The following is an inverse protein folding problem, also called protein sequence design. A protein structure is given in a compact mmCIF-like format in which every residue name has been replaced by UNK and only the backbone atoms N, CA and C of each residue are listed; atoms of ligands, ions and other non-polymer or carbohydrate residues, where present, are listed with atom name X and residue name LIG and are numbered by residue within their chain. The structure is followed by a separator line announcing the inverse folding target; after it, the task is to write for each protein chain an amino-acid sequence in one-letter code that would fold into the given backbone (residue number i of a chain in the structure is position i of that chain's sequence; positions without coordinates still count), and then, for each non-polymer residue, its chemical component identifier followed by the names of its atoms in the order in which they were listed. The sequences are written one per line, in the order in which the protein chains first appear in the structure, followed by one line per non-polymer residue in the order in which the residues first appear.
data_IF_771480961979
#
_entry.id   IF_771480961979
#
_cell.length_a   1.000
_cell.length_b   1.000
_cell.length_c   1.000
_cell.angle_alpha   90.00
_cell.angle_beta   90.00
_cell.angle_gamma   90.00
#
_symmetry.space_group_name_H-M   'P 1'
#
loop_
_entity.id
_entity.type
_entity.pdbx_description
1 polymer ?
#
# COMPACT_ATOMS: atom_id res chain seq x y z
N UNK A 1 -13.14 -2.17 12.94
CA UNK A 1 -12.44 -1.28 13.06
C UNK A 1 -11.27 -1.18 14.07
N UNK A 2 -11.73 -1.56 15.32
CA UNK A 2 -10.62 -1.84 15.96
C UNK A 2 -9.91 -2.88 15.95
N UNK A 3 -9.45 -4.10 15.43
CA UNK A 3 -9.13 -5.41 14.95
C UNK A 3 -7.98 -4.63 14.20
N UNK A 4 -7.74 -3.69 13.17
CA UNK A 4 -7.12 -3.72 12.51
C UNK A 4 -6.55 -2.18 12.98
N UNK A 5 -6.76 -1.38 13.93
CA UNK A 5 -6.39 -0.57 14.58
C UNK A 5 -5.36 -1.18 15.87
N UNK A 6 -5.83 -2.18 16.79
CA UNK A 6 -5.03 -2.60 17.43
C UNK A 6 -3.80 -3.42 16.72
N UNK A 7 -4.25 -4.10 15.21
CA UNK A 7 -2.76 -4.89 14.96
C UNK A 7 -1.63 -3.89 14.48
N UNK A 8 -2.41 -2.61 14.20
CA UNK A 8 -1.12 -1.78 13.77
C UNK A 8 -0.64 -0.90 15.59
N UNK A 9 -1.53 -0.67 16.12
CA UNK A 9 -1.43 -0.29 17.78
C UNK A 9 0.01 -1.65 17.81
N UNK A 10 -0.03 -2.71 18.08
CA UNK A 10 0.75 -3.40 18.58
C UNK A 10 1.95 -3.27 17.42
N UNK A 11 2.00 -3.55 16.48
CA UNK A 11 2.90 -2.85 15.42
C UNK A 11 4.01 -2.00 15.72
N UNK A 12 3.00 -0.90 15.98
CA UNK A 12 3.66 0.71 16.56
C UNK A 12 3.78 0.54 18.57
N UNK A 13 3.58 -0.68 19.14
CA UNK A 13 3.90 -0.25 20.10
C UNK A 13 5.12 -1.14 20.59
N UNK A 14 5.44 -2.21 19.20
CA UNK A 14 7.04 -2.67 19.65
C UNK A 14 7.91 -1.42 18.63
N UNK A 15 7.70 -0.58 17.82
CA UNK A 15 8.25 0.50 17.32
C UNK A 15 8.65 1.66 18.41
N UNK A 16 8.63 1.33 19.86
CA UNK A 16 8.45 2.62 20.56
C UNK A 16 9.79 3.42 21.21
N UNK A 17 10.65 2.63 20.45
CA UNK A 17 12.40 2.92 20.71
C UNK A 17 12.70 4.58 19.43
N UNK A 18 11.75 4.53 18.37
CA UNK A 18 11.79 5.42 17.59
C UNK A 18 11.38 6.58 18.28
N UNK A 19 10.41 6.85 19.28
CA UNK A 19 9.44 8.01 19.20
C UNK A 19 9.55 9.25 20.34
N UNK A 20 10.36 8.82 20.80
CA UNK A 20 10.93 9.22 22.26
C UNK A 20 11.09 11.02 21.92
N UNK A 21 11.04 11.35 20.23
CA UNK A 21 11.61 12.82 20.38
C UNK A 21 10.22 13.33 19.25
N UNK A 22 10.08 14.34 19.82
CA UNK A 22 8.78 15.28 19.12
C UNK A 22 8.92 15.06 17.54
N UNK A 23 9.95 15.45 16.95
CA UNK A 23 10.21 15.15 15.68
C UNK A 23 10.08 14.03 15.47
N UNK A 24 10.45 12.81 15.57
CA UNK A 24 9.89 11.81 15.08
C UNK A 24 8.08 11.24 15.29
N UNK A 25 8.25 11.66 16.60
CA UNK A 25 6.19 12.08 16.16
C UNK A 25 5.52 12.89 15.43
N UNK A 26 5.89 14.12 14.94
CA UNK A 26 5.58 14.38 13.80
C UNK A 26 5.44 14.11 12.76
N UNK A 27 6.52 13.56 11.84
CA UNK A 27 6.70 12.40 10.95
C UNK A 27 5.93 11.26 10.76
N UNK A 28 5.66 10.53 11.93
CA UNK A 28 5.33 9.57 12.19
C UNK A 28 3.43 9.10 12.17
N UNK A 29 2.34 10.61 13.08
CA UNK A 29 1.38 10.33 13.05
C UNK A 29 0.88 10.03 11.44
N UNK A 30 1.93 11.37 10.90
CA UNK A 30 0.71 11.34 9.45
C UNK A 30 1.34 10.44 7.89
N UNK A 31 2.34 9.28 8.10
CA UNK A 31 2.62 8.41 8.02
C UNK A 31 1.91 7.08 7.86
N UNK A 32 1.41 7.43 9.53
CA UNK A 32 0.61 5.92 9.78
C UNK A 32 -0.76 6.09 9.43
N UNK A 33 -1.53 7.05 9.68
CA UNK A 33 -3.27 7.73 9.33
C UNK A 33 -3.15 7.92 7.33
N UNK A 34 -1.98 7.98 6.88
CA UNK A 34 -1.89 7.76 5.03
C UNK A 34 -2.11 6.32 5.39
N UNK A 35 -1.28 5.58 6.22
CA UNK A 35 -1.72 4.27 5.94
C UNK A 35 -2.59 3.35 5.72
N UNK A 36 -3.22 3.76 7.13
CA UNK A 36 -4.40 3.57 7.18
C UNK A 36 -5.65 3.74 6.64
N UNK A 37 -5.51 5.17 6.18
CA UNK A 37 -6.50 5.64 5.18
C UNK A 37 -6.74 4.71 3.78
N UNK A 38 -5.08 4.25 3.58
CA UNK A 38 -4.72 3.81 1.83
C UNK A 38 -5.75 2.40 2.77
N UNK A 39 -4.88 1.72 3.40
CA UNK A 39 -6.04 0.47 4.14
C UNK A 39 -7.14 0.29 4.17
N UNK A 40 -8.06 1.35 4.73
CA UNK A 40 -9.44 0.90 4.69
C UNK A 40 -10.08 1.10 3.46
N UNK A 41 -9.67 2.45 2.38
CA UNK A 41 -9.61 2.62 0.79
C UNK A 41 -10.22 1.29 0.40
N UNK A 42 -8.75 0.31 0.15
CA UNK A 42 -8.59 -1.16 -0.37
C UNK A 42 -9.72 -1.54 -0.08
N UNK A 43 -10.04 -1.87 1.47
CA UNK A 43 -11.07 -3.05 2.11
C UNK A 43 -12.22 -2.35 1.74
N UNK A 44 -12.84 -1.12 1.60
CA UNK A 44 -14.13 -0.87 0.97
C UNK A 44 -14.16 -0.97 -0.37
N UNK A 45 -13.14 -0.90 -0.97
CA UNK A 45 -13.52 -1.41 -2.61
C UNK A 45 -13.71 -2.70 -2.83
N UNK A 46 -12.83 -3.55 -2.11
CA UNK A 46 -12.95 -4.81 -2.11
C UNK A 46 -13.92 -5.26 -1.64
N UNK A 47 -14.84 -4.79 -0.44
CA UNK A 47 -16.43 -4.98 0.09
C UNK A 47 -17.14 -4.54 -1.20
N UNK A 48 -17.06 -3.15 -1.62
CA UNK A 48 -18.53 -2.92 -2.50
C UNK A 48 -18.23 -3.83 -4.04
N UNK A 49 -16.97 -4.09 -4.15
CA UNK A 49 -17.19 -5.10 -5.53
C UNK A 49 -17.45 -6.59 -5.18
N UNK A 50 -17.33 -6.95 -4.16
CA UNK A 50 -17.90 -8.24 -3.86
C UNK A 50 -16.42 -9.45 -3.69
N UNK A 51 -14.98 -8.41 -3.79
CA UNK A 51 -13.70 -9.11 -4.18
C UNK A 51 -13.50 -9.35 -2.84
N UNK A 52 -13.71 -9.51 -1.81
CA UNK A 52 -13.43 -9.35 -0.24
C UNK A 52 -12.67 -11.14 -0.30
N UNK A 53 -13.46 -12.08 -0.64
CA UNK A 53 -13.55 -13.76 -1.36
C UNK A 53 -12.48 -14.04 -2.16
N UNK A 54 -11.71 -13.01 -2.57
CA UNK A 54 -10.64 -13.51 -3.53
C UNK A 54 -9.35 -12.64 -2.90
N UNK A 55 -9.36 -11.86 -2.83
CA UNK A 55 -8.44 -10.91 -2.14
C UNK A 55 -8.88 -10.96 -0.75
N UNK A 56 -7.17 -10.44 -0.19
CA UNK A 56 -7.27 -9.60 1.43
C UNK A 56 -6.28 -8.49 1.28
N UNK A 57 -6.73 -7.76 1.89
CA UNK A 57 -6.18 -6.03 1.71
C UNK A 57 -4.46 -6.16 2.04
N UNK A 58 -4.02 -7.04 2.70
CA UNK A 58 -2.42 -7.39 2.97
C UNK A 58 -1.94 -7.95 1.40
N UNK A 59 -3.07 -9.36 0.69
CA UNK A 59 -2.25 -9.79 -0.52
C UNK A 59 -2.26 -8.66 -1.27
N UNK A 60 -3.34 -7.58 -1.60
CA UNK A 60 -3.44 -6.59 -2.82
C UNK A 60 -1.95 -5.82 -2.00
N UNK A 61 -1.94 -5.68 -1.05
CA UNK A 61 -0.59 -4.99 -0.81
C UNK A 61 0.64 -5.19 -1.32
N UNK A 62 0.69 -6.30 -1.02
CA UNK A 62 1.69 -6.95 -1.40
C UNK A 62 1.81 -7.69 -2.61
N UNK A 63 1.03 -7.48 -3.38
CA UNK A 63 1.39 -7.63 -5.32
C UNK A 63 1.51 -6.34 -5.44
N UNK A 64 1.08 -5.20 -5.05
CA UNK A 64 1.22 -3.83 -5.47
C UNK A 64 2.80 -3.99 -5.33
N UNK A 65 3.17 -4.15 -4.09
CA UNK A 65 4.82 -4.21 -3.94
C UNK A 65 5.87 -4.68 -4.56
N UNK A 66 5.45 -5.73 -5.65
CA UNK A 66 6.33 -6.48 -6.10
C UNK A 66 6.58 -5.56 -7.87
N UNK A 67 5.70 -4.68 -7.56
CA UNK A 67 5.76 -3.59 -8.82
C UNK A 67 6.64 -2.37 -8.72
N UNK A 68 7.76 -2.33 -8.79
CA UNK A 68 8.27 -0.63 -8.88
C UNK A 68 9.19 -0.41 -9.68
N UNK A 69 9.79 0.72 -9.50
CA UNK A 69 10.35 1.37 -10.75
C UNK A 69 12.06 0.86 -10.59
N UNK A 70 13.03 0.22 -11.59
CA UNK A 70 14.67 0.00 -11.96
C UNK A 70 15.10 1.26 -12.56
N UNK A 71 15.82 1.86 -12.20
CA UNK A 71 16.46 3.00 -12.93
C UNK A 71 18.10 1.95 -13.41
N UNK A 72 18.02 2.18 -14.63
CA UNK A 72 19.11 1.60 -15.17
C UNK A 72 19.88 3.01 -16.30
N UNK A 73 20.80 4.08 -15.41
CA UNK A 73 21.48 4.95 -16.04
C UNK A 73 20.64 5.92 -15.99
N UNK A 74 20.08 5.86 -17.28
CA UNK A 74 19.44 7.84 -17.53
C UNK A 74 18.15 7.32 -18.09
N UNK A 75 17.35 5.60 -17.85
CA UNK A 75 16.37 5.23 -18.33
C UNK A 75 15.86 4.63 -16.82
N UNK A 76 14.40 5.30 -16.77
CA UNK A 76 13.38 4.63 -15.47
C UNK A 76 12.87 3.37 -15.99
N UNK A 77 12.94 2.29 -15.93
CA UNK A 77 11.45 1.11 -16.46
C UNK A 77 10.84 0.77 -15.50
N UNK A 78 9.58 0.24 -15.78
CA UNK A 78 8.79 -0.42 -14.32
C UNK A 78 9.04 -1.97 -14.58
N UNK A 79 9.38 -2.71 -13.66
CA UNK A 79 9.49 -3.56 -13.10
C UNK A 79 8.54 -4.87 -13.81
N UNK A 80 8.55 -5.94 -13.62
CA UNK A 80 7.52 -6.96 -14.34
C UNK A 80 6.39 -6.71 -13.66
N UNK A 81 5.09 -6.16 -14.22
CA UNK A 81 4.01 -6.46 -13.34
C UNK A 81 3.17 -7.35 -14.29
N UNK A 82 3.05 -8.29 -12.99
CA UNK A 82 2.30 -9.53 -12.77
C UNK A 82 1.26 -9.20 -13.17
N UNK A 83 0.53 -10.85 -13.94
CA UNK A 83 -0.78 -10.72 -14.11
C UNK A 83 -1.87 -10.58 -12.79
N UNK A 84 -1.41 -10.75 -11.92
CA UNK A 84 -1.89 -10.24 -10.21
C UNK A 84 -2.39 -9.24 -9.95
N UNK A 85 -0.97 -8.27 -10.09
CA UNK A 85 -0.78 -7.16 -9.82
C UNK A 85 -1.80 -6.60 -11.07
N UNK A 86 -1.67 -6.80 -12.28
CA UNK A 86 -2.84 -6.23 -13.18
C UNK A 86 -4.68 -6.25 -13.01
N UNK A 87 -4.81 -7.25 -12.31
CA UNK A 87 -5.92 -8.20 -12.04
C UNK A 87 -6.51 -6.96 -11.04
N UNK A 88 -5.36 -6.36 -10.30
CA UNK A 88 -5.66 -5.96 -8.75
C UNK A 88 -5.76 -4.14 -9.66
N UNK A 89 -5.12 -3.66 -10.45
CA UNK A 89 -5.44 -2.16 -10.86
C UNK A 89 -6.82 -2.18 -11.03
N UNK A 90 -7.36 -3.01 -12.03
CA UNK A 90 -8.53 -3.40 -12.58
C UNK A 90 -9.38 -2.96 -11.03
N UNK A 91 -9.35 -4.26 -10.42
CA UNK A 91 -10.43 -4.45 -9.21
C UNK A 91 -10.58 -3.14 -8.43
N UNK A 92 -8.92 -2.10 -8.45
CA UNK A 92 -9.44 -1.18 -7.40
C UNK A 92 -9.59 0.47 -8.62
N UNK A 93 -9.77 -0.07 -9.56
CA UNK A 93 -9.96 1.35 -10.36
C UNK A 93 -8.86 2.48 -10.91
N UNK A 94 -8.02 2.00 -10.38
CA UNK A 94 -7.25 3.41 -10.67
C UNK A 94 -5.94 2.76 -11.60
N UNK A 95 -5.23 3.79 -12.25
CA UNK A 95 -3.95 3.42 -12.92
C UNK A 95 -2.68 3.82 -12.37
N UNK A 96 -2.65 2.50 -11.77
CA UNK A 96 -1.11 2.37 -10.71
C UNK A 96 0.06 2.34 -11.23
N UNK A 97 -0.48 1.94 -12.68
CA UNK A 97 0.99 1.36 -13.49
C UNK A 97 0.98 2.16 -15.24
N UNK A 98 1.62 3.02 -15.36
CA UNK A 98 1.73 3.64 -16.48
C UNK A 98 2.45 2.81 -17.41
N UNK A 99 1.57 2.66 -18.84
CA UNK A 99 2.05 1.51 -19.95
C UNK A 99 2.98 2.54 -20.84
N UNK A 100 3.28 3.72 -20.69
CA UNK A 100 4.37 4.54 -21.07
C UNK A 100 4.87 5.22 -20.06
N UNK A 101 6.05 5.21 -19.63
CA UNK A 101 7.05 6.08 -19.01
C UNK A 101 7.40 6.78 -19.99
N UNK A 102 6.86 8.14 -19.78
CA UNK A 102 7.10 9.43 -20.59
C UNK A 102 8.69 9.43 -21.16
N UNK A 103 9.23 10.05 -22.03
CA UNK A 103 10.41 10.12 -22.37
C UNK A 103 10.96 11.56 -22.36
#
# INVERSE_FOLDING_TARGET
MEEAFDIMKNDLEEDKTYLQDDDAVRGYFPTILVALYIRYRILNILKDRAMNGKYSVNGVLMELSKVYMITMGARRILSEVTKKAADIEEVIGMKLFPKILGS
#
